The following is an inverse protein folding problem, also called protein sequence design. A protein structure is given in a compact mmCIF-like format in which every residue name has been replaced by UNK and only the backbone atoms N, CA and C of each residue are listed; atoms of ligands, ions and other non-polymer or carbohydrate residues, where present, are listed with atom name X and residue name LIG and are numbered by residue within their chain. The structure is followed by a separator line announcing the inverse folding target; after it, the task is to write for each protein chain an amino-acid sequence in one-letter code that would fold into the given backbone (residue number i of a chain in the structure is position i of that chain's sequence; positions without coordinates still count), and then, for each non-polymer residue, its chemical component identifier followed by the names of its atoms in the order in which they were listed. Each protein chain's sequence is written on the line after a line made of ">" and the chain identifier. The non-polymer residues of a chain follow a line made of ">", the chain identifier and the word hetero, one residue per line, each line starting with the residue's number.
data_IF_875969321446
#
_entry.id   IF_875969321446
#
_cell.length_a   1.000
_cell.length_b   1.000
_cell.length_c   1.000
_cell.angle_alpha   90.00
_cell.angle_beta   90.00
_cell.angle_gamma   90.00
#
_symmetry.space_group_name_H-M   'P 1'
#
loop_
_entity.id
_entity.type
_entity.pdbx_description
1 polymer ?
#
# COMPACT_ATOMS: atom_id res chain seq x y z
N UNK A 1 34.18 -1.55 -29.20
CA UNK A 1 32.53 -2.10 -29.01
C UNK A 1 32.66 -2.03 -27.04
N UNK A 2 32.24 -1.94 -26.22
CA UNK A 2 31.06 -1.63 -25.74
C UNK A 2 31.31 -3.10 -25.16
N UNK A 3 30.45 -3.72 -23.93
CA UNK A 3 30.51 -2.12 -22.70
C UNK A 3 30.60 -3.41 -21.42
N UNK A 4 31.18 -2.43 -20.28
CA UNK A 4 30.85 -2.96 -19.08
C UNK A 4 29.11 -2.83 -18.69
N UNK A 5 28.59 -4.36 -18.21
CA UNK A 5 27.56 -4.96 -17.92
C UNK A 5 27.20 -4.19 -16.21
N UNK A 6 27.08 -3.22 -16.02
CA UNK A 6 26.55 -2.76 -14.66
C UNK A 6 25.29 -3.63 -13.74
N UNK A 7 26.39 -4.28 -12.37
CA UNK A 7 25.58 -4.81 -11.69
C UNK A 7 23.87 -5.37 -11.60
N UNK A 8 23.79 -5.98 -12.26
CA UNK A 8 22.04 -6.61 -11.87
C UNK A 8 21.53 -6.89 -10.82
N UNK A 9 20.51 -5.67 -10.25
CA UNK A 9 19.97 -5.69 -9.13
C UNK A 9 19.87 -7.01 -8.59
N UNK A 10 20.19 -7.40 -7.27
CA UNK A 10 19.91 -8.01 -6.50
C UNK A 10 19.37 -8.57 -5.55
N UNK A 11 18.06 -8.08 -5.98
CA UNK A 11 16.47 -7.51 -5.29
C UNK A 11 15.55 -8.85 -5.63
N UNK A 12 15.70 -10.14 -4.84
CA UNK A 12 15.13 -11.12 -4.47
C UNK A 12 13.37 -10.75 -5.03
N UNK A 13 12.72 -11.04 -6.29
CA UNK A 13 11.94 -11.29 -6.51
C UNK A 13 11.05 -12.74 -5.39
N UNK A 14 10.37 -12.17 -4.35
CA UNK A 14 9.70 -13.26 -3.59
C UNK A 14 8.81 -13.84 -4.45
N UNK A 15 8.83 -15.28 -4.77
CA UNK A 15 8.03 -16.48 -5.38
C UNK A 15 6.90 -16.25 -5.13
N UNK A 16 6.10 -15.86 -3.79
CA UNK A 16 5.14 -15.52 -3.72
C UNK A 16 4.40 -14.37 -3.79
N UNK A 17 4.99 -13.59 -4.35
CA UNK A 17 4.46 -12.03 -4.75
C UNK A 17 2.62 -12.34 -5.29
N UNK A 18 1.51 -12.04 -5.04
CA UNK A 18 0.57 -11.88 -5.76
C UNK A 18 0.63 -11.74 -7.18
N UNK A 19 -0.42 -11.83 -8.38
CA UNK A 19 0.16 -11.85 -9.80
C UNK A 19 0.10 -10.00 -10.36
N UNK A 20 -0.45 -9.20 -9.30
CA UNK A 20 -0.76 -8.03 -9.87
C UNK A 20 -0.21 -7.15 -9.24
N UNK A 21 1.01 -6.67 -9.06
CA UNK A 21 2.28 -6.34 -9.56
C UNK A 21 2.39 -4.68 -9.45
N UNK A 22 1.28 -3.90 -8.25
CA UNK A 22 2.07 -2.69 -8.08
C UNK A 22 2.20 -2.19 -6.76
N UNK A 23 1.92 -2.95 -5.73
CA UNK A 23 1.95 -3.02 -4.02
C UNK A 23 3.01 -3.83 -3.62
N UNK A 24 3.96 -2.83 -3.37
CA UNK A 24 5.11 -4.05 -2.39
C UNK A 24 4.80 -3.88 -1.12
N UNK A 25 4.95 -4.82 -1.14
CA UNK A 25 4.37 -5.42 0.53
C UNK A 25 5.06 -5.34 1.38
N UNK A 26 4.63 -4.63 2.37
CA UNK A 26 5.34 -3.97 3.51
C UNK A 26 6.46 -5.47 4.87
N UNK A 27 7.33 -5.14 4.70
CA UNK A 27 8.08 -6.05 5.53
C UNK A 27 7.46 -5.73 7.15
N UNK A 28 7.53 -4.39 7.41
CA UNK A 28 7.42 -4.14 8.78
C UNK A 28 5.62 -3.63 8.81
N UNK A 29 4.55 -4.27 8.63
CA UNK A 29 3.00 -3.79 9.06
C UNK A 29 3.23 -2.76 10.06
N UNK A 30 2.49 -1.65 9.77
CA UNK A 30 1.60 -0.36 10.39
C UNK A 30 0.74 -0.34 10.59
N UNK A 31 0.33 0.18 12.45
CA UNK A 31 -0.70 0.07 13.11
C UNK A 31 -1.32 1.69 12.28
N UNK A 32 -2.10 1.67 11.28
CA UNK A 32 -2.32 3.60 11.00
C UNK A 32 -3.61 4.06 11.23
N UNK A 33 -4.08 4.94 11.88
CA UNK A 33 -5.34 5.48 12.14
C UNK A 33 -5.49 6.64 11.20
N UNK A 34 -6.45 6.66 9.97
CA UNK A 34 -6.98 7.62 9.38
C UNK A 34 -8.38 8.55 10.04
N UNK A 35 -8.24 10.08 10.22
CA UNK A 35 -9.23 10.81 10.32
C UNK A 35 -9.93 11.26 9.55
N UNK A 36 -10.86 10.98 9.00
CA UNK A 36 -11.68 11.00 7.94
C UNK A 36 -12.08 9.99 6.83
N UNK A 37 -13.45 9.93 6.87
CA UNK A 37 -13.49 8.80 5.14
C UNK A 37 -14.35 9.11 4.33
N UNK A 38 -14.02 10.53 4.35
CA UNK A 38 -14.17 11.34 3.04
C UNK A 38 -13.34 10.20 1.90
N UNK A 39 -13.40 10.58 0.22
CA UNK A 39 -13.05 10.20 -0.54
C UNK A 39 -11.60 9.88 0.02
N UNK A 40 -10.47 10.87 0.10
CA UNK A 40 -9.16 10.72 0.33
C UNK A 40 -8.76 9.58 1.78
N UNK A 41 -9.84 9.76 2.50
CA UNK A 41 -9.41 9.18 3.43
C UNK A 41 -9.27 7.70 3.35
N UNK A 42 -11.01 6.87 3.18
CA UNK A 42 -10.87 5.59 2.27
C UNK A 42 -9.84 5.17 0.88
N UNK A 43 -9.59 5.99 -0.15
CA UNK A 43 -8.87 5.51 -0.56
C UNK A 43 -7.09 5.41 -0.22
N UNK A 44 -7.03 6.12 1.16
CA UNK A 44 -5.97 6.07 1.24
C UNK A 44 -5.74 4.83 2.15
N UNK A 45 -7.18 4.71 2.88
CA UNK A 45 -6.76 3.56 3.83
C UNK A 45 -7.14 1.96 2.76
N UNK A 46 -7.35 1.74 1.70
CA UNK A 46 -7.12 1.26 0.50
C UNK A 46 -5.86 1.09 -0.01
N UNK A 47 -5.13 1.85 -0.29
CA UNK A 47 -4.05 2.14 -1.01
C UNK A 47 -2.50 1.42 0.68
N UNK A 48 -3.12 1.62 1.80
CA UNK A 48 -2.55 1.02 3.14
C UNK A 48 -2.48 -0.35 3.05
N UNK A 49 -3.74 -0.53 3.43
CA UNK A 49 -4.45 -1.90 3.54
C UNK A 49 -3.63 -3.29 2.70
N UNK A 50 -4.08 -2.91 1.39
CA UNK A 50 -2.95 -3.74 0.05
C UNK A 50 -1.59 -4.39 0.32
N UNK A 51 -0.61 -3.38 0.91
CA UNK A 51 0.68 -3.83 1.30
C UNK A 51 0.79 -4.52 2.50
N UNK A 52 -0.29 -4.22 3.67
CA UNK A 52 -0.27 -5.04 4.90
C UNK A 52 -0.20 -4.32 5.94
N UNK A 53 -0.38 -3.20 5.92
CA UNK A 53 -0.84 -2.26 7.17
C UNK A 53 -2.58 -2.74 8.08
N UNK A 54 -2.07 -2.38 9.25
CA UNK A 54 -3.85 -2.47 10.00
C UNK A 54 -4.22 -1.07 9.55
N UNK A 55 -4.99 -0.86 9.37
CA UNK A 55 -5.82 0.82 9.37
C UNK A 55 -6.70 0.53 9.94
N UNK A 56 -7.18 1.62 11.15
CA UNK A 56 -8.65 1.83 11.45
C UNK A 56 -9.07 3.21 10.91
N UNK A 57 -10.05 3.56 10.24
CA UNK A 57 -10.61 4.65 9.95
C UNK A 57 -11.62 5.32 10.79
N UNK A 58 -11.19 6.51 11.09
CA UNK A 58 -12.47 7.28 12.47
C UNK A 58 -12.62 8.59 11.66
N UNK A 59 -14.20 7.97 11.36
CA UNK A 59 -14.87 9.32 10.78
C UNK A 59 -16.20 9.63 12.02
N UNK A 60 -16.45 10.73 11.97
CA UNK A 60 -17.51 11.47 13.04
C UNK A 60 -18.54 11.93 12.51
N UNK A 61 -19.13 11.73 11.22
CA UNK A 61 -20.19 11.19 10.81
C UNK A 61 -20.64 9.84 11.11
N UNK A 62 -22.08 9.41 11.48
CA UNK A 62 -22.35 8.64 11.50
C UNK A 62 -22.88 7.55 10.31
N UNK A 63 -23.22 8.24 9.32
CA UNK A 63 -23.43 7.59 7.89
C UNK A 63 -22.58 8.59 6.83
N UNK A 64 -21.54 7.48 6.12
CA UNK A 64 -21.13 8.34 4.75
C UNK A 64 -21.98 8.52 3.67
N UNK A 65 -22.33 9.69 3.26
CA UNK A 65 -23.11 9.73 2.39
C UNK A 65 -22.40 10.65 1.27
N UNK A 66 -22.72 9.54 -0.09
CA UNK A 66 -22.05 10.68 -1.34
C UNK A 66 -23.44 11.97 -1.37
N UNK A 67 -22.63 13.12 -1.95
CA UNK A 67 -23.64 14.38 -2.07
C UNK A 67 -23.89 14.59 -3.05
#
# INVERSE_FOLDING_TARGET
>A
MKGTKDRLANGSADINSPPNGFYHREQTPLHTIIVGAGFAGISLAYVLGRPGHAVEVLEAATVIKEV
#
